data_IF_761813912735
#
_entry.id   IF_761813912735
#
_cell.length_a   1.000
_cell.length_b   1.000
_cell.length_c   1.000
_cell.angle_alpha   90.00
_cell.angle_beta   90.00
_cell.angle_gamma   90.00
#
_symmetry.space_group_name_H-M   'P 1'
#
loop_
_entity.id
_entity.type
_entity.pdbx_description
1 polymer ?
#
# COMPACT_ATOMS: atom_id res chain seq x y z
N UNK A 1 1.04 26.80 -7.42
CA UNK A 1 1.32 25.29 -7.18
C UNK A 1 1.01 24.62 -8.32
N UNK A 2 1.77 24.16 -9.12
CA UNK A 2 2.41 22.77 -9.78
C UNK A 2 1.25 21.97 -9.59
N UNK A 3 0.43 21.76 -11.10
CA UNK A 3 -1.15 20.71 -11.69
C UNK A 3 -0.27 19.35 -11.03
N UNK A 4 -0.78 18.57 -9.96
CA UNK A 4 -0.76 17.19 -9.25
C UNK A 4 -0.85 16.20 -10.40
N UNK A 5 0.09 15.40 -10.89
CA UNK A 5 -0.17 14.68 -11.98
C UNK A 5 -0.96 13.57 -11.53
N UNK A 6 -1.93 12.88 -12.74
CA UNK A 6 -2.48 12.14 -12.68
C UNK A 6 -2.74 10.82 -13.11
N UNK A 7 -1.10 10.66 -13.62
CA UNK A 7 -1.04 9.42 -14.72
C UNK A 7 -1.24 8.35 -12.99
N UNK A 8 -1.67 7.00 -13.15
CA UNK A 8 -1.45 6.04 -12.14
C UNK A 8 -0.12 5.76 -11.53
N UNK A 9 0.85 5.80 -12.54
CA UNK A 9 2.08 5.42 -12.15
C UNK A 9 2.70 6.55 -11.11
N UNK A 10 2.36 7.20 -11.36
CA UNK A 10 2.95 8.20 -10.62
C UNK A 10 2.56 8.33 -9.29
N UNK A 11 1.56 8.34 -9.24
CA UNK A 11 0.29 8.05 -7.79
C UNK A 11 0.49 6.98 -7.20
N UNK A 12 0.49 5.62 -7.95
CA UNK A 12 1.05 4.44 -7.67
C UNK A 12 2.65 3.51 -7.83
N UNK A 13 3.62 4.26 -7.32
CA UNK A 13 5.08 3.30 -7.64
C UNK A 13 5.06 2.00 -7.79
N UNK A 14 4.13 1.19 -6.97
CA UNK A 14 4.32 -0.29 -7.59
C UNK A 14 3.87 -0.06 -8.99
N UNK A 15 3.37 0.44 -9.60
CA UNK A 15 3.05 0.25 -11.09
C UNK A 15 3.66 0.55 -11.78
N UNK A 16 5.26 0.96 -11.46
CA UNK A 16 6.40 1.51 -12.05
C UNK A 16 6.64 0.38 -12.51
N UNK A 17 6.93 -0.62 -11.38
CA UNK A 17 7.94 -2.24 -11.62
C UNK A 17 7.61 -3.07 -12.76
N UNK A 18 8.45 -3.46 -13.09
CA UNK A 18 8.42 -4.60 -14.25
C UNK A 18 7.33 -5.12 -13.89
N UNK A 19 7.84 -6.19 -12.33
CA UNK A 19 7.12 -7.08 -12.33
C UNK A 19 5.73 -6.67 -11.71
N UNK A 20 5.37 -5.59 -11.43
CA UNK A 20 4.04 -5.54 -11.61
C UNK A 20 2.48 -5.89 -12.30
N UNK A 21 3.34 -6.11 -13.53
CA UNK A 21 2.15 -6.63 -14.56
C UNK A 21 2.02 -8.15 -14.36
N UNK A 22 3.02 -9.18 -13.27
CA UNK A 22 2.57 -10.53 -13.15
C UNK A 22 1.56 -10.42 -12.32
N UNK A 23 1.07 -9.15 -11.53
CA UNK A 23 -0.18 -8.73 -10.55
C UNK A 23 -1.49 -9.51 -11.52
N UNK A 24 -1.69 -8.87 -13.02
CA UNK A 24 -2.85 -8.83 -13.64
C UNK A 24 -2.61 -10.15 -13.98
N UNK A 25 -2.03 -11.36 -13.97
CA UNK A 25 -2.06 -12.69 -14.93
C UNK A 25 -2.50 -13.70 -13.38
N UNK A 26 -2.55 -13.11 -12.21
CA UNK A 26 -2.98 -13.88 -10.88
C UNK A 26 -4.52 -14.26 -11.29
N UNK A 27 -4.61 -15.56 -11.29
CA UNK A 27 -6.59 -15.69 -10.98
C UNK A 27 -7.36 -14.70 -9.91
N UNK A 28 -8.86 -14.59 -10.50
CA UNK A 28 -9.02 -13.26 -10.00
C UNK A 28 -9.66 -13.45 -8.46
N UNK A 29 -9.24 -14.78 -7.68
CA UNK A 29 -9.65 -15.63 -6.38
C UNK A 29 -8.51 -15.24 -5.71
N UNK A 30 -7.18 -15.38 -6.55
CA UNK A 30 -5.84 -15.58 -5.88
C UNK A 30 -5.63 -13.94 -6.04
N UNK A 31 -6.36 -12.85 -6.93
CA UNK A 31 -6.22 -11.15 -6.52
C UNK A 31 -7.27 -10.70 -5.22
N UNK A 32 -8.27 -10.97 -5.35
CA UNK A 32 -9.04 -10.67 -4.05
C UNK A 32 -8.42 -11.59 -3.01
N UNK A 33 -8.23 -12.60 -2.44
CA UNK A 33 -7.07 -13.00 -1.62
C UNK A 33 -6.05 -11.93 -0.94
N UNK A 34 -5.28 -11.61 -2.10
CA UNK A 34 -3.95 -11.07 -1.42
C UNK A 34 -4.45 -9.69 -1.88
N UNK A 35 -5.62 -9.17 -1.71
CA UNK A 35 -6.01 -7.63 -1.79
C UNK A 35 -6.23 -7.04 -0.63
N UNK A 36 -7.46 -8.02 0.37
CA UNK A 36 -8.51 -8.38 1.42
C UNK A 36 -6.87 -8.73 2.46
N UNK A 37 -6.16 -9.17 2.49
CA UNK A 37 -4.96 -8.95 3.58
C UNK A 37 -4.05 -8.33 3.37
N UNK A 38 -3.80 -7.16 2.00
CA UNK A 38 -3.24 -5.98 1.93
C UNK A 38 -3.75 -5.32 2.11
N UNK A 39 -4.92 -5.19 2.56
CA UNK A 39 -5.85 -4.29 2.92
C UNK A 39 -6.13 -4.00 4.34
N UNK A 40 -6.47 -5.20 4.94
CA UNK A 40 -5.84 -5.68 6.64
C UNK A 40 -5.05 -5.10 6.86
N UNK A 41 -3.72 -5.58 6.82
CA UNK A 41 -2.13 -5.16 6.83
C UNK A 41 -2.12 -3.01 6.66
N UNK A 42 -2.78 -3.28 5.80
CA UNK A 42 -2.78 -1.46 5.85
C UNK A 42 -3.39 -0.62 6.52
N UNK A 43 -4.53 -1.51 6.99
CA UNK A 43 -5.59 -0.53 8.69
C UNK A 43 -4.53 -1.13 10.08
N UNK A 44 -3.81 -2.48 10.24
CA UNK A 44 -3.13 -2.45 11.28
C UNK A 44 -2.20 -1.46 11.47
N UNK A 45 -1.09 -1.42 9.98
CA UNK A 45 0.23 -0.54 10.28
C UNK A 45 -0.49 1.01 10.46
N UNK A 46 -1.24 1.42 10.03
CA UNK A 46 -2.00 2.61 10.68
C UNK A 46 -2.60 2.87 11.83
N UNK A 47 -2.69 1.97 12.57
CA UNK A 47 -3.51 1.99 13.90
C UNK A 47 -1.97 1.78 15.05
N UNK A 48 -1.03 0.88 14.24
CA UNK A 48 0.57 1.23 14.81
C UNK A 48 0.96 1.64 14.85
N UNK A 49 1.01 2.59 13.72
CA UNK A 49 1.96 3.99 13.80
C UNK A 49 1.10 5.17 14.71
N UNK A 50 -0.03 4.93 14.97
CA UNK A 50 -0.84 5.96 15.89
C UNK A 50 0.03 5.44 17.57
N UNK A 51 -0.21 4.05 17.62
CA UNK A 51 0.46 4.04 19.10
C UNK A 51 1.72 4.67 18.95
N UNK A 52 2.63 4.30 17.90
CA UNK A 52 3.98 4.35 17.90
C UNK A 52 3.95 5.93 18.12
N UNK A 53 2.84 6.90 17.72
CA UNK A 53 3.28 8.36 17.81
C UNK A 53 2.96 8.79 19.63
N UNK A 54 1.40 8.20 19.64
CA UNK A 54 1.55 8.32 21.50
C UNK A 54 2.28 8.14 22.33
N UNK A 55 3.25 6.82 22.20
CA UNK A 55 4.63 6.39 22.67
C UNK A 55 5.68 7.35 22.74
N UNK A 56 6.09 8.50 21.72
CA UNK A 56 6.78 9.10 21.28
C UNK A 56 7.70 8.00 20.66
N UNK A 57 7.52 7.28 20.01
CA UNK A 57 8.28 6.28 19.27
C UNK A 57 8.82 6.53 17.77
N UNK A 58 9.04 7.79 17.48
CA UNK A 58 8.86 8.12 16.45
C UNK A 58 9.58 7.74 15.07
N UNK A 59 10.33 7.27 15.05
CA UNK A 59 10.99 6.06 14.02
C UNK A 59 10.21 4.92 13.40
N UNK A 60 9.40 4.23 14.56
CA UNK A 60 8.79 3.64 14.81
C UNK A 60 7.25 3.70 13.96
N UNK A 61 6.46 4.86 14.15
CA UNK A 61 5.82 5.47 13.96
C UNK A 61 5.61 6.12 12.19
N UNK A 62 7.04 6.02 12.24
CA UNK A 62 7.30 6.64 10.04
C UNK A 62 7.47 5.32 9.30
N UNK A 63 7.92 3.92 10.53
CA UNK A 63 8.22 2.81 9.63
C UNK A 63 6.71 2.17 9.08
N UNK A 64 5.79 2.32 10.35
CA UNK A 64 4.20 1.44 10.12
C UNK A 64 3.26 2.11 8.98
N UNK A 65 3.51 3.99 9.22
CA UNK A 65 3.35 4.64 8.09
C UNK A 65 3.49 3.86 6.77
N UNK A 66 5.09 3.88 6.49
CA UNK A 66 5.29 3.54 5.11
C UNK A 66 5.29 2.02 5.12
N UNK A 67 4.77 1.60 5.62
CA UNK A 67 4.23 -0.28 5.55
C UNK A 67 2.97 0.13 4.82
N UNK A 68 2.01 0.71 5.86
CA UNK A 68 0.59 1.11 5.50
C UNK A 68 0.30 2.00 4.33
N UNK A 69 1.35 2.70 3.52
CA UNK A 69 1.29 3.01 2.43
C UNK A 69 1.35 2.26 1.63
N UNK A 70 2.48 1.33 1.57
CA UNK A 70 3.09 0.96 0.18
C UNK A 70 1.84 -0.39 0.52
N UNK A 71 1.25 -0.60 1.57
CA UNK A 71 0.32 -1.99 1.88
C UNK A 71 -0.94 -1.63 0.94
N UNK A 72 -1.53 -0.13 1.10
CA UNK A 72 -2.37 0.51 0.42
C UNK A 72 -1.90 0.15 -1.21
N UNK A 73 -0.72 0.57 -1.92
CA UNK A 73 -0.40 0.30 -3.02
C UNK A 73 -0.57 -0.53 -3.75
N UNK A 74 0.13 -1.98 -2.80
CA UNK A 74 0.31 -3.16 -3.47
C UNK A 74 -1.61 -3.48 -4.04
N UNK A 75 -2.62 -3.07 -2.60
CA UNK A 75 -3.76 -3.44 -2.83
C UNK A 75 -4.90 -2.91 -3.90
N UNK A 76 -4.06 -1.77 -3.79
CA UNK A 76 -4.72 -0.80 -5.55
C UNK A 76 -4.48 -1.35 -6.43
N UNK A 77 -3.47 -1.94 -6.72
CA UNK A 77 -2.33 -2.68 -7.93
C UNK A 77 -3.36 -4.11 -8.10
N UNK A 78 -3.51 -4.68 -7.17
CA UNK A 78 -3.59 -6.38 -7.24
C UNK A 78 -5.16 -6.70 -7.20
N UNK A 79 -6.03 -5.43 -6.14
CA UNK A 79 -7.13 -5.77 -6.10
C UNK A 79 -8.16 -5.96 -7.87
N UNK A 80 -9.11 -6.91 -7.74
CA UNK A 80 -9.84 -7.07 -8.97
C UNK A 80 -9.96 -5.58 -9.84
#
# INVERSE_FOLDING_TARGET
MTARSSKPSVRNPVLALPSAERLKSLPPEARQAVADILRDLSIDARARAQVSWRRNKGPMAVYWKAVGAYATHLYRAVRP
#
